data_IF_660582218799
#
_entry.id   IF_660582218799
#
_cell.length_a   1.000
_cell.length_b   1.000
_cell.length_c   1.000
_cell.angle_alpha   90.00
_cell.angle_beta   90.00
_cell.angle_gamma   90.00
#
_symmetry.space_group_name_H-M   'P 1'
#
loop_
_entity.id
_entity.type
_entity.pdbx_description
1 polymer ?
#
# COMPACT_ATOMS: atom_id res chain seq x y z
N UNK A 1 -5.82 -48.62 33.52
CA UNK A 1 -6.51 -48.10 34.44
C UNK A 1 -7.17 -46.99 33.54
N UNK A 2 -8.18 -47.35 33.29
CA UNK A 2 -9.93 -47.98 33.23
C UNK A 2 -10.38 -47.10 34.61
N UNK A 3 -10.82 -46.39 34.47
CA UNK A 3 -12.41 -46.83 35.26
C UNK A 3 -13.57 -46.49 34.84
N UNK A 4 -14.49 -47.63 35.00
CA UNK A 4 -16.00 -47.44 33.71
C UNK A 4 -16.99 -47.57 35.00
N UNK A 5 -18.10 -46.66 35.23
CA UNK A 5 -19.39 -46.59 35.61
C UNK A 5 -20.49 -47.07 34.62
N UNK A 6 -21.40 -47.71 35.02
CA UNK A 6 -22.49 -48.15 33.85
C UNK A 6 -23.67 -47.34 34.44
N UNK A 7 -24.23 -47.38 33.47
CA UNK A 7 -26.20 -47.07 33.89
C UNK A 7 -26.63 -47.16 32.74
N UNK A 8 -27.21 -48.01 32.17
CA UNK A 8 -28.19 -48.32 30.67
C UNK A 8 -29.64 -48.20 30.54
N UNK A 9 -29.83 -47.59 29.98
CA UNK A 9 -31.41 -47.29 29.66
C UNK A 9 -31.79 -47.17 28.26
N UNK A 10 -32.48 -48.26 27.61
CA UNK A 10 -33.21 -48.87 26.50
C UNK A 10 -33.38 -47.78 25.20
N UNK A 11 -32.89 -48.05 24.14
CA UNK A 11 -33.21 -47.25 22.93
C UNK A 11 -34.46 -47.15 22.77
N UNK A 12 -34.90 -45.54 22.19
CA UNK A 12 -36.64 -45.34 21.94
C UNK A 12 -36.03 -45.07 20.61
N UNK A 13 -36.77 -45.58 19.54
CA UNK A 13 -36.85 -45.62 18.01
C UNK A 13 -36.59 -44.51 17.40
N UNK A 14 -35.82 -44.42 16.26
CA UNK A 14 -35.30 -42.73 15.84
C UNK A 14 -37.02 -43.07 14.66
N UNK A 15 -36.95 -41.73 14.61
CA UNK A 15 -38.22 -41.17 13.38
C UNK A 15 -38.20 -41.45 11.94
N UNK A 16 -38.85 -42.01 11.50
CA UNK A 16 -38.37 -42.42 10.03
C UNK A 16 -38.91 -40.62 8.99
N UNK A 17 -37.59 -39.82 8.76
CA UNK A 17 -38.01 -38.97 8.10
C UNK A 17 -38.77 -39.01 7.12
N UNK A 18 -39.67 -38.83 6.81
CA UNK A 18 -40.85 -38.12 5.37
C UNK A 18 -39.78 -37.69 4.41
N UNK A 19 -39.19 -38.53 3.43
CA UNK A 19 -38.98 -37.92 1.84
C UNK A 19 -39.75 -37.28 1.68
N UNK A 20 -40.05 -35.80 1.56
CA UNK A 20 -40.67 -34.86 0.64
C UNK A 20 -40.53 -34.67 -0.46
N UNK A 21 -40.87 -35.42 -1.68
CA UNK A 21 -41.04 -35.05 -2.58
C UNK A 21 -40.79 -33.49 -3.10
N UNK A 22 -39.95 -33.09 -3.74
CA UNK A 22 -39.58 -31.57 -3.99
C UNK A 22 -40.20 -31.84 -5.27
N UNK A 23 -41.09 -31.56 -5.91
CA UNK A 23 -41.86 -31.38 -7.00
C UNK A 23 -41.21 -30.23 -7.76
N UNK A 24 -40.33 -30.55 -8.83
CA UNK A 24 -39.05 -29.05 -9.70
C UNK A 24 -40.49 -28.44 -9.88
N UNK A 25 -39.62 -27.37 -9.03
CA UNK A 25 -40.26 -25.69 -9.50
C UNK A 25 -39.18 -25.09 -11.11
N UNK A 26 -40.26 -25.28 -11.67
CA UNK A 26 -40.38 -24.87 -13.38
C UNK A 26 -39.18 -23.63 -13.70
N UNK A 27 -38.27 -24.16 -14.21
CA UNK A 27 -37.33 -22.83 -14.32
C UNK A 27 -38.36 -21.45 -15.58
N UNK A 28 -37.91 -20.41 -15.03
CA UNK A 28 -38.65 -19.88 -16.09
C UNK A 28 -37.86 -19.31 -17.49
N UNK A 29 -38.62 -19.55 -18.84
CA UNK A 29 -38.43 -19.50 -20.26
C UNK A 29 -37.42 -17.94 -20.29
N UNK A 30 -36.36 -17.75 -20.11
CA UNK A 30 -35.62 -16.61 -20.94
C UNK A 30 -34.82 -16.61 -22.17
N UNK A 31 -35.93 -16.93 -22.97
CA UNK A 31 -35.78 -16.94 -24.61
C UNK A 31 -36.64 -16.24 -25.09
N UNK A 32 -36.18 -14.67 -25.13
CA UNK A 32 -36.58 -13.78 -26.43
C UNK A 32 -36.42 -12.61 -25.99
N UNK A 33 -34.99 -11.86 -25.72
CA UNK A 33 -34.30 -10.57 -25.88
C UNK A 33 -32.74 -10.27 -26.88
N UNK A 34 -32.63 -11.72 -27.82
CA UNK A 34 -31.75 -11.67 -28.55
C UNK A 34 -31.91 -11.39 -29.88
N UNK A 35 -32.72 -10.59 -30.37
CA UNK A 35 -33.21 -10.57 -31.88
C UNK A 35 -33.89 -9.31 -32.44
N UNK A 36 -33.77 -8.36 -31.50
CA UNK A 36 -34.10 -7.35 -32.46
C UNK A 36 -33.67 -5.91 -31.55
N UNK A 37 -32.09 -5.74 -32.13
CA UNK A 37 -31.09 -5.15 -31.82
C UNK A 37 -29.97 -4.75 -33.00
N UNK A 38 -29.95 -5.37 -34.13
CA UNK A 38 -29.25 -5.53 -35.29
C UNK A 38 -29.29 -5.21 -36.78
N UNK A 39 -30.88 -4.33 -36.48
CA UNK A 39 -31.67 -3.90 -37.74
C UNK A 39 -31.94 -2.22 -38.05
N UNK A 40 -31.03 -1.40 -36.58
CA UNK A 40 -31.30 0.08 -36.42
C UNK A 40 -29.73 0.58 -36.57
N UNK A 41 -29.40 0.47 -37.63
CA UNK A 41 -28.21 1.03 -37.83
C UNK A 41 -27.79 1.10 -39.10
N UNK A 42 -28.73 0.61 -40.28
CA UNK A 42 -28.60 0.97 -41.66
C UNK A 42 -29.28 2.27 -42.37
N UNK A 43 -30.12 2.68 -41.64
CA UNK A 43 -30.67 3.19 -42.64
C UNK A 43 -30.81 5.08 -41.46
N UNK A 44 -30.26 5.66 -42.25
CA UNK A 44 -29.89 7.09 -41.85
C UNK A 44 -28.68 7.28 -42.13
N UNK A 45 -27.88 7.69 -43.57
CA UNK A 45 -27.73 9.04 -44.73
C UNK A 45 -27.79 8.63 -45.63
N UNK A 46 -29.04 8.50 -46.49
CA UNK A 46 -28.97 8.93 -47.88
C UNK A 46 -30.32 9.73 -48.11
N UNK A 47 -29.71 10.80 -48.46
CA UNK A 47 -30.11 11.71 -49.55
C UNK A 47 -29.82 13.25 -48.66
N UNK A 48 -28.83 14.04 -49.47
CA UNK A 48 -28.09 15.25 -48.87
C UNK A 48 -27.33 15.46 -50.22
N UNK A 49 -27.89 16.64 -51.00
CA UNK A 49 -27.17 17.02 -52.52
C UNK A 49 -25.56 17.39 -52.17
N UNK A 50 -24.59 17.22 -53.19
CA UNK A 50 -23.34 17.76 -53.56
C UNK A 50 -23.10 19.45 -53.81
N UNK A 51 -22.50 20.04 -52.52
CA UNK A 51 -22.06 21.18 -53.32
C UNK A 51 -20.92 21.36 -52.81
N UNK A 52 -19.59 21.49 -54.00
CA UNK A 52 -18.43 21.37 -53.87
C UNK A 52 -18.22 22.65 -53.43
N UNK A 53 -17.03 22.53 -52.46
CA UNK A 53 -16.02 23.57 -51.79
C UNK A 53 -14.35 22.95 -51.52
N UNK A 54 -13.82 23.39 -52.58
CA UNK A 54 -12.48 23.10 -52.97
C UNK A 54 -11.72 23.33 -51.50
N UNK A 55 -10.98 22.24 -51.07
CA UNK A 55 -9.90 22.21 -49.74
C UNK A 55 -8.68 22.16 -50.62
N UNK A 56 -7.70 23.26 -50.11
CA UNK A 56 -6.28 23.34 -50.61
C UNK A 56 -5.49 22.12 -49.71
N UNK A 57 -4.62 21.59 -51.05
CA UNK A 57 -3.56 20.38 -50.69
C UNK A 57 -2.77 21.12 -50.07
N UNK A 58 -2.39 20.66 -48.21
CA UNK A 58 -1.23 21.25 -47.45
C UNK A 58 -0.15 19.74 -47.93
N UNK A 59 0.87 20.45 -48.73
CA UNK A 59 2.10 19.69 -49.07
C UNK A 59 2.78 19.48 -47.52
N UNK A 60 2.89 18.63 -46.76
CA UNK A 60 3.92 18.02 -45.84
C UNK A 60 4.63 17.36 -46.24
N UNK A 61 5.85 18.43 -46.67
CA UNK A 61 7.48 17.74 -46.75
C UNK A 61 7.93 17.06 -45.42
N UNK A 62 7.89 15.69 -45.53
CA UNK A 62 8.73 15.13 -44.74
C UNK A 62 10.29 15.43 -43.81
N UNK A 63 10.92 16.04 -43.18
CA UNK A 63 12.29 16.32 -42.63
C UNK A 63 12.57 14.84 -42.45
N UNK A 64 13.75 14.71 -43.17
CA UNK A 64 14.62 13.58 -42.95
C UNK A 64 15.74 14.15 -41.60
N UNK A 65 15.73 12.94 -40.88
CA UNK A 65 16.74 13.08 -39.97
C UNK A 65 18.31 13.52 -40.32
N UNK A 66 18.85 14.46 -40.06
CA UNK A 66 20.65 14.88 -40.18
C UNK A 66 20.97 13.59 -39.92
N UNK A 67 22.04 12.71 -40.36
CA UNK A 67 22.94 11.99 -40.01
C UNK A 67 24.48 13.15 -39.89
N UNK A 68 24.73 13.18 -38.53
CA UNK A 68 25.96 13.79 -38.72
C UNK A 68 27.20 12.55 -38.38
N UNK A 69 27.75 12.98 -39.55
CA UNK A 69 29.61 11.94 -39.77
C UNK A 69 30.77 13.18 -39.07
N UNK A 70 30.70 11.69 -37.99
CA UNK A 70 31.78 12.04 -37.50
C UNK A 70 32.89 11.32 -37.97
N UNK A 71 33.88 11.07 -38.47
CA UNK A 71 35.48 10.56 -39.05
C UNK A 71 35.82 9.60 -37.74
N UNK A 72 35.89 8.38 -37.50
CA UNK A 72 36.53 7.26 -36.71
C UNK A 72 37.59 6.88 -36.99
N UNK A 73 38.88 8.11 -36.18
CA UNK A 73 40.08 7.30 -36.58
C UNK A 73 40.13 6.02 -36.25
N UNK A 74 41.28 5.28 -36.65
CA UNK A 74 41.63 3.42 -36.19
C UNK A 74 42.41 3.84 -35.37
N UNK A 75 42.11 3.64 -33.75
CA UNK A 75 42.68 3.22 -32.76
C UNK A 75 43.55 1.84 -32.70
N UNK A 76 44.38 1.46 -32.82
CA UNK A 76 45.56 -0.05 -32.40
C UNK A 76 45.07 -0.54 -31.44
N UNK A 77 44.52 -2.08 -31.53
CA UNK A 77 43.76 -3.15 -30.24
C UNK A 77 45.50 -3.36 -29.41
N UNK A 78 45.46 -2.66 -28.37
CA UNK A 78 46.08 -3.45 -27.49
C UNK A 78 45.67 -4.09 -26.62
N UNK A 79 45.46 -5.86 -26.54
CA UNK A 79 45.31 -6.42 -25.96
C UNK A 79 45.74 -6.54 -24.80
N UNK A 80 45.25 -6.58 -23.05
CA UNK A 80 45.73 -6.17 -21.93
C UNK A 80 44.75 -6.91 -21.22
N UNK A 81 44.70 -8.42 -20.75
CA UNK A 81 44.09 -9.28 -19.84
C UNK A 81 43.98 -8.33 -18.34
N UNK A 82 43.23 -8.26 -18.00
CA UNK A 82 42.69 -8.04 -16.24
C UNK A 82 42.83 -9.44 -15.77
N UNK A 83 43.35 -10.41 -15.14
CA UNK A 83 43.26 -11.09 -14.24
C UNK A 83 43.48 -10.34 -12.98
N UNK A 84 42.90 -9.85 -11.94
CA UNK A 84 43.13 -10.04 -10.18
C UNK A 84 41.34 -9.69 -9.88
N UNK A 85 41.46 -10.53 -8.98
CA UNK A 85 40.34 -10.81 -8.21
C UNK A 85 39.64 -9.27 -7.44
N UNK A 86 38.21 -8.49 -7.78
CA UNK A 86 37.85 -8.08 -7.59
C UNK A 86 36.84 -9.22 -6.31
N UNK A 87 37.57 -8.68 -5.10
CA UNK A 87 36.63 -8.86 -3.96
C UNK A 87 35.57 -8.05 -4.27
N UNK A 88 34.41 -8.57 -4.34
CA UNK A 88 32.35 -8.07 -4.03
C UNK A 88 32.90 -6.95 -2.73
N UNK A 89 33.28 -5.86 -2.62
CA UNK A 89 33.04 -5.26 -1.32
C UNK A 89 31.55 -4.99 -1.82
N UNK A 90 30.93 -5.69 -0.78
CA UNK A 90 29.75 -5.49 -0.84
C UNK A 90 29.08 -4.50 0.25
N UNK A 91 29.64 -2.99 -0.49
CA UNK A 91 29.28 -2.47 0.12
C UNK A 91 27.67 -1.93 0.11
N UNK A 92 27.41 -2.84 1.49
CA UNK A 92 25.38 -2.43 1.78
C UNK A 92 25.88 -0.85 1.81
N UNK A 93 24.74 -0.10 1.52
CA UNK A 93 24.43 0.95 1.47
C UNK A 93 24.01 1.27 3.09
N UNK A 94 25.00 1.70 3.65
CA UNK A 94 24.64 2.39 5.18
C UNK A 94 23.42 3.22 5.01
N UNK A 95 22.16 2.46 4.77
CA UNK A 95 20.82 3.52 4.73
C UNK A 95 20.97 3.89 6.16
N UNK A 96 21.17 4.96 6.33
CA UNK A 96 21.24 5.54 7.47
C UNK A 96 19.52 5.79 8.10
N UNK A 97 19.14 4.69 8.76
CA UNK A 97 18.10 5.12 8.97
C UNK A 97 17.57 5.35 10.09
N UNK A 98 16.60 6.22 10.33
CA UNK A 98 15.87 6.67 11.45
C UNK A 98 15.57 5.74 12.50
N UNK A 99 16.03 5.58 13.62
CA UNK A 99 15.66 4.49 15.04
C UNK A 99 13.96 4.88 15.20
N UNK A 100 13.29 3.14 15.07
CA UNK A 100 11.85 3.86 14.76
C UNK A 100 11.25 4.38 15.81
N UNK A 101 11.98 4.35 17.10
CA UNK A 101 10.82 5.23 18.19
C UNK A 101 11.14 6.95 18.08
N UNK A 102 12.39 7.30 17.47
CA UNK A 102 12.80 8.63 16.68
C UNK A 102 11.78 8.90 15.67
N UNK A 103 11.28 7.88 14.95
CA UNK A 103 10.60 8.61 14.03
C UNK A 103 9.10 8.56 14.36
N UNK A 104 8.33 7.44 15.22
CA UNK A 104 7.34 7.61 16.30
C UNK A 104 7.29 8.72 17.12
N UNK A 105 8.45 9.26 17.62
CA UNK A 105 8.19 10.56 18.10
C UNK A 105 7.87 12.05 17.49
N UNK A 106 8.54 11.91 16.25
CA UNK A 106 8.20 12.50 15.19
C UNK A 106 6.66 12.56 14.70
N UNK A 107 6.21 11.64 14.49
CA UNK A 107 4.94 11.34 14.45
C UNK A 107 3.81 12.32 15.38
N UNK A 108 4.04 11.90 16.86
CA UNK A 108 3.77 12.25 17.61
C UNK A 108 3.65 13.95 17.77
N UNK A 109 4.66 14.35 17.39
CA UNK A 109 5.51 15.84 17.52
C UNK A 109 4.80 16.54 16.56
N UNK A 110 4.16 16.39 15.25
CA UNK A 110 3.12 16.41 14.14
C UNK A 110 2.23 16.04 14.13
N UNK A 111 1.76 15.49 15.43
CA UNK A 111 0.29 15.23 16.07
C UNK A 111 -0.57 14.39 14.94
N UNK A 112 0.35 13.36 14.12
CA UNK A 112 0.00 12.38 13.01
C UNK A 112 -0.77 11.01 13.54
N UNK A 113 -1.93 10.76 14.12
CA UNK A 113 -2.83 10.02 15.05
C UNK A 113 -1.89 8.58 14.63
N UNK A 114 -1.44 7.84 15.85
CA UNK A 114 -0.92 6.45 16.05
C UNK A 114 -1.93 5.46 16.30
N UNK A 115 -1.94 4.15 16.04
CA UNK A 115 -2.67 2.93 17.35
C UNK A 115 -1.76 2.80 18.37
N UNK A 116 -2.42 2.63 19.48
CA UNK A 116 -1.68 2.80 20.59
C UNK A 116 -0.84 1.22 20.54
N UNK A 117 0.21 2.09 20.98
CA UNK A 117 1.52 1.04 20.80
C UNK A 117 2.64 0.94 21.75
N UNK A 118 3.47 0.06 22.01
CA UNK A 118 4.68 0.23 23.07
C UNK A 118 6.16 -0.71 22.55
N UNK A 119 7.57 -0.46 22.18
CA UNK A 119 8.42 -0.65 22.10
C UNK A 119 9.08 -1.81 23.24
N UNK A 120 8.86 -2.93 22.95
CA UNK A 120 9.12 -4.42 23.87
C UNK A 120 10.37 -5.00 23.65
N UNK A 121 11.28 -5.06 24.50
CA UNK A 121 12.57 -5.47 24.66
C UNK A 121 12.57 -7.26 25.33
N UNK A 122 11.85 -7.42 26.12
CA UNK A 122 11.41 -8.89 26.68
C UNK A 122 9.78 -8.94 27.05
N UNK A 123 9.66 -10.45 27.22
CA UNK A 123 8.10 -10.76 27.69
C UNK A 123 7.97 -10.36 29.15
N UNK A 124 8.21 -9.27 29.48
CA UNK A 124 7.43 -8.81 30.85
C UNK A 124 7.08 -7.12 30.31
N UNK A 125 7.96 -6.18 29.64
CA UNK A 125 7.50 -5.71 28.78
C UNK A 125 6.69 -5.59 28.05
N UNK A 126 6.42 -6.93 27.88
CA UNK A 126 4.81 -6.81 26.30
C UNK A 126 4.52 -7.38 26.94
N UNK A 127 4.08 -8.32 28.07
CA UNK A 127 2.91 -8.78 28.77
C UNK A 127 2.17 -7.39 29.82
N UNK A 128 2.89 -6.71 30.24
CA UNK A 128 2.48 -5.51 30.76
C UNK A 128 2.04 -4.41 29.32
N UNK A 129 2.60 -4.22 28.21
CA UNK A 129 2.13 -3.36 27.16
C UNK A 129 0.53 -3.90 26.39
N UNK A 130 0.29 -5.35 26.33
CA UNK A 130 -0.88 -5.90 25.58
C UNK A 130 -2.15 -5.62 26.78
N UNK A 131 -2.05 -5.50 28.17
CA UNK A 131 -3.27 -5.17 28.63
C UNK A 131 -3.48 -3.65 28.31
N UNK A 132 -2.57 -2.45 27.82
CA UNK A 132 -3.07 -1.55 27.92
C UNK A 132 -3.54 -1.12 26.19
N UNK A 133 -2.74 -2.18 25.59
CA UNK A 133 -2.99 -2.26 23.74
C UNK A 133 -3.91 -3.12 23.13
N UNK A 134 -4.26 -3.98 24.49
CA UNK A 134 -5.29 -5.23 23.68
C UNK A 134 -5.18 -6.14 22.30
N UNK A 135 -6.17 -6.55 21.85
CA UNK A 135 -6.57 -7.54 21.01
C UNK A 135 -7.38 -6.95 19.85
N UNK A 136 -7.66 -7.61 18.68
CA UNK A 136 -6.70 -8.18 17.94
C UNK A 136 -5.17 -7.21 18.20
N UNK A 137 -3.87 -7.37 18.06
CA UNK A 137 -2.58 -7.00 17.86
C UNK A 137 -1.67 -7.11 16.55
N UNK A 138 -0.64 -5.96 16.32
CA UNK A 138 0.13 -6.44 15.33
C UNK A 138 1.67 -6.39 15.88
N UNK A 139 2.37 -7.17 15.97
CA UNK A 139 3.68 -6.96 16.39
C UNK A 139 4.54 -7.02 14.72
N UNK A 140 5.81 -5.83 15.07
CA UNK A 140 6.73 -5.36 14.12
C UNK A 140 8.11 -5.71 14.75
N UNK A 141 9.41 -6.18 13.88
CA UNK A 141 10.49 -6.89 14.45
C UNK A 141 11.14 -5.42 14.21
N UNK A 142 11.77 -4.63 15.30
CA UNK A 142 12.60 -3.37 15.11
C UNK A 142 14.09 -3.52 15.71
N UNK A 143 14.47 -2.77 14.40
CA UNK A 143 16.39 -2.64 14.62
C UNK A 143 16.94 -1.73 13.64
N UNK A 144 18.13 -1.22 14.21
CA UNK A 144 18.54 -0.12 12.91
C UNK A 144 19.13 -0.59 11.73
N UNK A 145 19.12 -1.81 11.84
CA UNK A 145 19.17 -2.53 10.17
C UNK A 145 18.19 -3.33 9.31
N UNK A 146 16.58 -3.25 9.89
CA UNK A 146 15.46 -3.43 9.98
C UNK A 146 15.03 -2.26 8.81
N UNK A 147 15.01 -2.41 7.59
CA UNK A 147 14.52 -1.27 6.86
C UNK A 147 12.85 -1.87 6.42
N UNK A 148 13.35 -3.07 5.78
CA UNK A 148 12.16 -4.12 4.91
C UNK A 148 11.59 -5.33 6.25
N UNK A 149 10.56 -4.68 7.05
CA UNK A 149 9.99 -5.45 7.52
C UNK A 149 9.44 -6.65 7.28
N UNK A 150 8.59 -6.43 5.82
CA UNK A 150 7.53 -7.44 5.37
C UNK A 150 8.90 -8.89 5.04
N UNK A 151 9.84 -7.99 4.15
CA UNK A 151 10.93 -9.23 3.06
C UNK A 151 11.48 -10.04 4.32
N UNK A 152 11.88 -9.48 5.11
CA UNK A 152 12.32 -10.73 6.29
C UNK A 152 11.50 -11.52 7.35
N UNK A 153 10.26 -11.42 7.04
CA UNK A 153 8.53 -12.09 7.58
C UNK A 153 8.88 -11.21 9.15
N UNK A 154 9.11 -10.06 9.50
CA UNK A 154 9.35 -8.91 10.23
C UNK A 154 7.99 -8.34 11.16
N UNK A 155 6.72 -8.82 10.05
CA UNK A 155 5.19 -9.05 10.68
C UNK A 155 4.96 -9.68 10.89
N UNK A 156 4.06 -9.73 11.87
CA UNK A 156 2.87 -10.38 12.46
C UNK A 156 1.64 -9.88 12.61
N UNK A 157 0.53 -10.36 12.04
CA UNK A 157 -1.23 -9.52 12.06
C UNK A 157 -1.92 -10.81 12.65
N UNK A 158 -3.06 -10.05 13.44
CA UNK A 158 -3.81 -10.71 13.70
C UNK A 158 -3.76 -11.50 15.10
N UNK A 159 -2.66 -11.03 15.54
CA UNK A 159 -2.15 -11.54 17.05
C UNK A 159 -3.36 -11.17 18.56
N UNK A 160 -4.16 -12.31 18.43
CA UNK A 160 -5.29 -12.39 19.32
C UNK A 160 -5.49 -12.69 20.86
N UNK A 161 -4.54 -13.79 21.08
CA UNK A 161 -4.11 -13.77 22.83
C UNK A 161 -2.84 -13.53 23.35
N UNK A 162 -2.73 -13.64 24.43
CA UNK A 162 -1.34 -13.37 25.28
C UNK A 162 -0.74 -14.27 24.99
N UNK A 163 -1.03 -15.71 24.65
CA UNK A 163 -0.27 -16.65 24.10
C UNK A 163 0.49 -16.51 23.10
N UNK A 164 -0.28 -16.57 21.73
CA UNK A 164 -0.31 -15.86 20.94
C UNK A 164 1.11 -15.20 20.71
N UNK A 165 0.38 -13.69 21.71
CA UNK A 165 1.66 -12.76 21.32
C UNK A 165 3.15 -13.44 21.51
N UNK A 166 3.12 -14.20 23.08
CA UNK A 166 4.38 -14.46 23.91
C UNK A 166 5.51 -14.88 22.95
N UNK A 167 4.53 -15.97 22.03
CA UNK A 167 5.14 -17.59 20.78
C UNK A 167 5.98 -16.36 19.72
N UNK A 168 5.00 -15.19 19.30
CA UNK A 168 5.21 -14.67 18.08
C UNK A 168 6.51 -13.54 18.89
N UNK A 169 6.54 -12.94 19.89
CA UNK A 169 7.91 -11.86 20.20
C UNK A 169 8.79 -13.00 20.36
N UNK A 170 8.90 -14.07 20.43
CA UNK A 170 9.79 -15.03 20.91
C UNK A 170 10.55 -15.71 19.34
N UNK A 171 9.30 -15.32 17.98
CA UNK A 171 10.29 -16.06 16.78
C UNK A 171 10.59 -14.56 15.94
N UNK A 172 10.27 -13.29 16.64
CA UNK A 172 10.53 -12.05 16.20
C UNK A 172 12.03 -11.85 16.33
N UNK A 173 11.98 -12.20 17.97
CA UNK A 173 13.32 -11.84 18.35
C UNK A 173 14.62 -12.55 17.93
N UNK A 174 14.21 -13.80 17.06
CA UNK A 174 15.61 -14.71 16.70
C UNK A 174 15.66 -13.61 15.37
N UNK A 175 14.95 -13.18 14.84
CA UNK A 175 15.35 -11.83 13.31
C UNK A 175 16.51 -11.52 13.46
N UNK A 176 17.85 -11.54 12.68
CA UNK A 176 18.71 -11.35 12.82
C UNK A 176 18.61 -9.42 12.63
N UNK A 177 19.73 -9.26 13.83
CA UNK A 177 19.38 -7.50 14.08
C UNK A 177 17.41 -6.66 14.54
N UNK A 178 16.83 -7.66 15.06
CA UNK A 178 15.77 -7.54 15.31
C UNK A 178 16.16 -7.09 17.27
N UNK A 179 16.36 -5.93 17.58
CA UNK A 179 16.75 -5.27 18.71
C UNK A 179 15.61 -5.01 19.67
N UNK A 180 14.09 -5.35 19.36
CA UNK A 180 12.80 -4.74 19.98
C UNK A 180 11.83 -5.23 19.06
N UNK A 181 10.78 -5.54 19.81
CA UNK A 181 9.21 -6.18 18.68
C UNK A 181 8.80 -4.23 19.37
N UNK A 182 8.19 -3.94 18.29
CA UNK A 182 6.59 -2.91 18.35
C UNK A 182 5.24 -3.69 18.54
N UNK A 183 5.24 -3.44 19.12
CA UNK A 183 3.36 -4.14 19.77
C UNK A 183 1.97 -2.81 19.63
N UNK A 184 1.49 -3.12 18.46
CA UNK A 184 0.51 -2.38 18.39
C UNK A 184 -0.60 -2.49 18.34
N UNK A 185 -1.82 -1.72 18.79
CA UNK A 185 -2.98 -1.83 18.60
C UNK A 185 -3.56 -2.40 16.61
N UNK A 186 -4.14 -3.33 16.22
CA UNK A 186 -4.15 -3.84 14.67
C UNK A 186 -5.39 -2.63 14.47
N UNK A 187 -5.32 -1.26 13.61
CA UNK A 187 -6.53 -1.01 12.53
C UNK A 187 -7.61 -1.92 11.82
N UNK A 188 -8.58 -2.24 12.34
CA UNK A 188 -9.40 -2.89 11.00
C UNK A 188 -10.52 -2.16 10.26
N UNK A 189 -10.25 -1.31 10.57
CA UNK A 189 -11.16 0.07 9.69
C UNK A 189 -10.25 1.20 8.60
N UNK A 190 -11.14 1.49 7.46
CA UNK A 190 -10.30 2.04 6.63
C UNK A 190 -9.54 1.81 5.41
N UNK A 191 -9.29 2.56 4.38
CA UNK A 191 -8.69 2.34 3.42
C UNK A 191 -7.08 2.93 3.66
N UNK A 192 -6.06 1.76 2.96
CA UNK A 192 -4.62 2.04 3.28
C UNK A 192 -4.25 2.80 2.06
N UNK A 193 -3.60 3.74 2.19
CA UNK A 193 -2.80 4.85 1.68
C UNK A 193 -1.08 4.99 2.16
N UNK A 194 -0.83 5.82 1.01
CA UNK A 194 1.07 5.98 1.52
C UNK A 194 0.73 7.79 1.29
N UNK A 195 1.50 8.27 2.02
CA UNK A 195 1.98 8.93 2.15
C UNK A 195 3.60 9.56 2.00
N UNK A 196 4.63 9.96 1.55
CA UNK A 196 5.50 9.89 1.48
C UNK A 196 6.23 11.50 0.83
N UNK A 197 7.40 11.20 1.16
CA UNK A 197 8.23 12.90 0.76
C UNK A 197 10.22 12.09 0.36
N UNK A 198 10.44 12.44 -0.41
CA UNK A 198 11.76 11.90 -0.76
C UNK A 198 12.56 13.22 -1.31
N UNK A 199 13.81 13.25 -1.30
CA UNK A 199 15.04 13.95 -2.39
C UNK A 199 14.74 13.09 -3.32
N UNK A 200 14.90 14.59 -4.79
CA UNK A 200 14.51 14.20 -5.40
C UNK A 200 15.52 14.95 -6.69
N UNK A 201 16.63 14.36 -7.57
CA UNK A 201 17.55 14.93 -7.92
C UNK A 201 17.08 16.04 -9.23
N UNK A 202 16.17 16.00 -9.75
CA UNK A 202 15.79 16.75 -10.55
C UNK A 202 14.99 18.01 -9.53
N UNK A 203 13.96 17.87 -8.68
CA UNK A 203 13.38 18.98 -7.86
C UNK A 203 13.44 19.12 -6.63
N UNK A 204 14.83 18.61 -6.29
CA UNK A 204 15.38 18.70 -4.60
C UNK A 204 14.19 17.69 -3.60
N UNK A 205 12.76 18.17 -3.67
CA UNK A 205 12.20 17.28 -3.28
C UNK A 205 10.52 17.18 -3.54
N UNK A 206 10.51 16.07 -3.60
CA UNK A 206 8.92 15.89 -3.42
C UNK A 206 7.86 14.91 -2.65
N UNK A 207 7.01 15.56 -2.55
CA UNK A 207 5.60 15.14 -1.76
C UNK A 207 5.16 13.78 -2.65
N UNK A 208 4.68 12.59 -2.35
CA UNK A 208 3.76 11.42 -2.64
C UNK A 208 2.94 11.18 -2.35
N UNK A 209 1.65 11.00 -2.23
CA UNK A 209 0.19 10.36 -2.13
C UNK A 209 -0.18 9.34 -3.21
N UNK A 210 -0.17 7.94 -2.76
CA UNK A 210 -0.44 6.90 -3.23
C UNK A 210 -1.52 6.07 -2.72
N UNK A 211 -2.18 4.84 -3.61
CA UNK A 211 -3.05 3.86 -3.26
C UNK A 211 -1.83 3.40 -1.75
N UNK A 212 -2.56 2.05 -1.55
CA UNK A 212 -1.47 1.52 -0.13
C UNK A 212 -2.07 -0.10 -0.86
N UNK A 213 -2.01 -0.95 0.10
CA UNK A 213 -2.31 -2.23 0.28
C UNK A 213 -2.10 -2.97 -1.04
N UNK A 214 -2.35 -3.62 -1.37
CA UNK A 214 -2.35 -4.66 -2.71
C UNK A 214 -2.25 -3.76 -4.16
N UNK A 215 -3.35 -2.95 -4.26
CA UNK A 215 -3.62 -1.86 -5.14
C UNK A 215 -2.59 -1.05 -5.42
N UNK A 216 -1.24 -0.58 -4.66
CA UNK A 216 0.05 -0.41 -4.83
C UNK A 216 0.67 -0.89 -6.16
N UNK A 217 0.76 -1.93 -6.17
CA UNK A 217 1.85 -2.98 -7.23
C UNK A 217 1.53 -2.67 -8.63
N UNK A 218 -0.12 -2.72 -8.71
CA UNK A 218 -0.93 -3.24 -9.88
C UNK A 218 -1.12 -1.86 -10.47
N UNK A 219 -1.46 -0.65 -9.91
CA UNK A 219 -1.70 0.62 -10.26
C UNK A 219 -1.00 1.93 -10.76
N UNK A 220 -0.06 1.62 -9.89
CA UNK A 220 1.09 2.80 -10.33
C UNK A 220 0.46 4.04 -9.99
N UNK A 221 -0.67 3.73 -8.85
CA UNK A 221 -1.72 5.41 -8.96
C UNK A 221 -1.27 6.37 -7.46
N UNK A 222 -0.52 7.09 -7.99
CA UNK A 222 0.11 8.17 -7.26
C UNK A 222 0.44 9.90 -7.87
N UNK A 223 -0.01 11.12 -7.08
CA UNK A 223 0.06 12.29 -7.49
C UNK A 223 1.52 12.44 -6.71
N UNK A 224 1.78 13.96 -7.25
CA UNK A 224 3.34 14.17 -6.91
C UNK A 224 3.21 15.81 -6.47
N UNK A 225 3.36 16.19 -5.81
CA UNK A 225 3.84 17.94 -5.50
C UNK A 225 5.11 18.49 -5.15
N UNK A 226 5.63 19.61 -5.28
CA UNK A 226 6.92 19.70 -4.68
C UNK A 226 6.56 20.92 -3.45
N UNK A 227 7.37 20.28 -2.40
CA UNK A 227 7.06 21.15 -1.30
C UNK A 227 7.25 22.53 -1.20
N UNK A 228 6.95 23.67 -0.69
CA UNK A 228 6.33 23.36 0.35
C UNK A 228 4.47 23.86 -0.61
N UNK A 229 3.51 22.78 0.11
CA UNK A 229 2.30 22.40 0.04
C UNK A 229 1.37 23.13 0.78
N UNK A 230 0.09 24.12 -0.04
CA UNK A 230 -0.71 24.52 0.80
C UNK A 230 -1.98 23.35 0.75
N UNK A 231 -2.85 24.09 1.16
CA UNK A 231 -4.05 23.18 0.85
C UNK A 231 -4.72 22.64 -0.13
N UNK A 232 -4.34 23.55 -1.04
CA UNK A 232 -5.24 23.48 -2.08
C UNK A 232 -4.44 21.89 -3.24
N UNK A 233 -3.26 22.56 -3.28
CA UNK A 233 -1.93 21.18 -3.85
C UNK A 233 -2.49 19.93 -3.04
N UNK A 234 -2.59 19.94 -2.04
CA UNK A 234 -2.84 18.31 -1.00
C UNK A 234 -4.47 18.15 -1.61
N UNK A 235 -5.17 19.09 -1.74
CA UNK A 235 -6.63 18.17 -2.41
C UNK A 235 -6.36 17.78 -3.59
N UNK A 236 -5.71 18.80 -4.59
CA UNK A 236 -5.51 18.37 -6.22
C UNK A 236 -4.75 17.23 -6.20
N UNK A 237 -3.89 17.00 -5.37
CA UNK A 237 -3.09 15.29 -5.14
C UNK A 237 -3.66 14.63 -4.70
N UNK A 238 -4.91 14.93 -3.81
CA UNK A 238 -6.13 13.51 -3.53
C UNK A 238 -6.99 13.14 -4.39
N UNK A 239 -7.47 14.26 -5.42
CA UNK A 239 -8.46 14.11 -6.35
C UNK A 239 -7.61 13.71 -7.76
N UNK A 240 -6.42 13.64 -7.82
CA UNK A 240 -5.77 13.25 -8.98
C UNK A 240 -5.56 11.46 -9.22
N UNK A 241 -5.46 10.92 -7.69
CA UNK A 241 -5.29 9.64 -7.71
C UNK A 241 -6.90 8.65 -7.47
N UNK A 242 -6.96 7.99 -8.37
CA UNK A 242 -7.30 7.46 -9.15
C UNK A 242 -8.60 6.49 -8.43
N UNK A 243 -8.16 5.75 -7.05
CA UNK A 243 -8.49 5.71 -6.00
C UNK A 243 -9.16 6.43 -4.92
N UNK A 244 -9.12 7.88 -5.06
CA UNK A 244 -9.66 9.21 -4.04
C UNK A 244 -11.38 8.74 -4.18
N UNK A 245 -11.93 8.68 -5.10
CA UNK A 245 -13.15 8.37 -5.75
C UNK A 245 -13.97 7.60 -4.63
N UNK A 246 -12.86 6.19 -5.03
CA UNK A 246 -13.55 5.20 -4.38
C UNK A 246 -13.68 5.14 -2.46
N UNK A 247 -12.59 5.62 -1.94
CA UNK A 247 -12.08 5.88 -0.55
C UNK A 247 -13.15 7.34 -0.32
N UNK A 248 -13.29 8.53 -0.87
CA UNK A 248 -14.09 9.42 -0.33
C UNK A 248 -15.66 9.16 -0.42
N UNK A 249 -15.90 8.21 -1.39
CA UNK A 249 -17.76 7.56 -1.80
C UNK A 249 -17.98 6.87 -0.35
N UNK A 250 -16.57 5.63 -0.14
CA UNK A 250 -16.89 3.99 0.30
C UNK A 250 -17.08 3.47 -0.57
N UNK A 251 -16.67 2.27 0.16
CA UNK A 251 -16.91 1.05 -1.09
C UNK A 251 -16.83 -0.29 -0.03
N UNK A 252 -18.01 -1.23 -0.75
CA UNK A 252 -18.21 -2.34 0.13
C UNK A 252 -17.85 -2.57 1.41
N UNK A 253 -18.83 -1.74 2.04
CA UNK A 253 -19.60 -1.67 3.48
C UNK A 253 -18.66 -0.84 4.36
N UNK A 254 -17.32 -0.24 3.62
CA UNK A 254 -16.64 0.91 4.90
C UNK A 254 -16.70 1.85 4.22
N UNK A 255 -17.25 2.75 5.16
CA UNK A 255 -17.68 4.37 5.62
C UNK A 255 -16.64 5.17 4.62
N UNK A 256 -16.79 6.27 4.18
CA UNK A 256 -15.92 7.36 3.69
C UNK A 256 -15.18 7.81 4.45
N UNK A 257 -13.90 7.98 3.91
CA UNK A 257 -12.95 8.42 4.66
C UNK A 257 -12.67 10.36 4.40
N UNK A 258 -12.27 10.49 6.09
CA UNK A 258 -12.16 11.80 6.33
C UNK A 258 -10.97 12.76 5.54
N UNK A 259 -11.46 13.15 4.64
CA UNK A 259 -11.07 14.02 3.80
C UNK A 259 -9.82 15.01 4.19
N UNK A 260 -10.30 15.22 5.05
CA UNK A 260 -9.24 16.81 5.74
C UNK A 260 -8.52 15.92 6.34
N UNK A 261 -8.93 14.78 7.14
CA UNK A 261 -7.38 13.70 8.29
C UNK A 261 -6.37 13.66 7.30
N UNK A 262 -6.97 13.03 5.15
CA UNK A 262 -6.26 13.10 4.72
C UNK A 262 -5.38 14.32 4.18
N UNK A 263 -5.90 15.12 3.64
CA UNK A 263 -4.78 16.88 3.19
C UNK A 263 -4.11 16.93 4.17
N UNK A 264 -4.20 16.84 5.57
CA UNK A 264 -3.85 17.41 6.71
C UNK A 264 -2.25 16.51 7.12
N UNK A 265 -2.51 14.89 6.72
CA UNK A 265 -1.47 14.35 6.80
C UNK A 265 -0.60 14.34 5.60
N UNK A 266 -0.67 14.96 4.19
CA UNK A 266 0.14 15.57 3.24
C UNK A 266 0.83 16.22 3.55
N UNK A 267 0.05 18.05 4.07
CA UNK A 267 0.71 18.86 4.32
C UNK A 267 1.68 18.87 5.23
N UNK A 268 1.62 17.97 6.49
CA UNK A 268 2.27 17.61 7.75
C UNK A 268 3.65 16.89 7.42
N UNK A 269 3.80 16.04 6.26
CA UNK A 269 4.72 15.08 5.17
C UNK A 269 5.45 16.40 4.37
N UNK A 270 4.63 17.06 4.00
CA UNK A 270 5.26 18.22 3.29
C UNK A 270 6.25 19.31 4.11
N UNK A 271 5.60 19.73 5.43
CA UNK A 271 6.60 20.41 6.16
C UNK A 271 7.44 19.78 7.34
N UNK A 272 7.54 18.58 7.27
CA UNK A 272 8.56 17.93 7.97
C UNK A 272 9.47 17.73 6.82
N UNK A 273 9.16 17.45 5.56
CA UNK A 273 10.26 17.31 4.46
C UNK A 273 11.19 19.24 4.26
N UNK A 274 10.14 20.08 4.30
CA UNK A 274 10.87 21.59 4.34
C UNK A 274 11.51 22.00 5.31
N UNK A 275 10.99 21.54 6.83
CA UNK A 275 11.54 22.11 8.30
C UNK A 275 13.19 20.63 8.44
N UNK A 276 12.93 19.79 7.97
CA UNK A 276 14.31 19.02 8.27
C UNK A 276 15.06 18.54 6.51
N UNK A 277 16.10 19.30 6.54
CA UNK A 277 16.76 19.29 5.16
C UNK A 277 17.54 17.54 5.40
N UNK A 278 17.84 17.29 6.36
CA UNK A 278 18.71 16.00 6.61
C UNK A 278 17.90 14.96 6.22
N UNK A 279 16.89 14.81 5.97
CA UNK A 279 15.87 13.60 5.97
C UNK A 279 15.99 13.74 4.34
N UNK A 280 16.16 12.28 4.09
CA UNK A 280 16.35 12.17 2.75
C UNK A 280 15.12 11.58 2.29
N UNK A 281 14.39 10.76 2.68
CA UNK A 281 12.98 9.95 2.75
C UNK A 281 12.16 9.91 3.95
N UNK A 282 11.01 9.93 3.85
CA UNK A 282 9.73 9.58 5.16
C UNK A 282 9.09 9.27 4.29
N UNK A 283 8.27 7.65 4.75
CA UNK A 283 7.38 6.71 4.28
C UNK A 283 6.55 6.38 4.86
N UNK A 284 4.78 7.00 5.19
CA UNK A 284 4.20 6.50 6.03
C UNK A 284 3.33 5.84 4.97
N UNK A 285 3.74 4.40 5.46
CA UNK A 285 3.27 3.00 4.67
C UNK A 285 2.96 1.72 5.91
N UNK A 286 1.49 1.61 5.89
CA UNK A 286 0.16 2.06 5.37
C UNK A 286 -0.03 3.64 6.34
N UNK A 287 -0.81 4.51 5.90
CA UNK A 287 -1.37 5.64 6.54
C UNK A 287 -2.99 4.85 6.49
N UNK A 288 -3.75 4.43 7.37
CA UNK A 288 -5.17 4.10 7.00
C UNK A 288 -5.64 5.44 6.94
N UNK A 289 -6.91 5.90 6.15
CA UNK A 289 -7.91 6.74 5.98
C UNK A 289 -9.40 6.17 6.50
N UNK A 290 -9.56 6.42 7.79
CA UNK A 290 -11.00 6.00 8.27
C UNK A 290 -11.26 6.70 8.03
N UNK A 291 -12.85 6.86 8.76
CA UNK A 291 -14.16 8.05 8.37
C UNK A 291 -14.15 9.03 9.56
N UNK A 292 -12.95 8.91 10.20
CA UNK A 292 -12.59 9.53 11.76
C UNK A 292 -11.42 10.89 11.47
N UNK A 293 -10.47 9.58 11.02
CA UNK A 293 -8.69 10.22 10.81
C UNK A 293 -8.00 9.32 9.64
N UNK A 294 -6.55 10.16 9.87
CA UNK A 294 -5.70 9.37 9.46
C UNK A 294 -4.83 8.54 9.93
N UNK A 295 -4.52 7.21 9.98
CA UNK A 295 -3.69 7.03 11.30
C UNK A 295 -2.35 5.77 11.00
N UNK A 296 -1.08 6.41 10.80
CA UNK A 296 -0.35 6.13 10.72
C UNK A 296 0.25 4.64 11.51
N UNK A 297 -0.13 3.55 10.46
CA UNK A 297 0.51 2.89 11.17
C UNK A 297 2.23 2.21 11.06
N UNK A 298 2.63 2.50 10.37
CA UNK A 298 4.06 2.45 9.78
C UNK A 298 4.86 3.68 9.59
N UNK A 299 5.65 4.14 9.90
CA UNK A 299 6.70 5.16 9.33
C UNK A 299 8.21 4.48 9.41
N UNK A 300 8.64 5.15 7.85
CA UNK A 300 10.40 5.13 7.71
C UNK A 300 11.01 6.49 7.31
N UNK A 301 11.68 6.61 8.05
CA UNK A 301 12.86 7.79 7.93
C UNK A 301 14.23 7.68 7.15
N UNK A 302 14.49 7.87 6.29
CA UNK A 302 16.22 7.58 6.11
C UNK A 302 16.99 9.43 5.70
N UNK A 303 18.03 9.33 6.38
CA UNK A 303 18.70 10.15 6.42
C UNK A 303 19.78 10.68 5.33
N UNK A 304 20.33 12.12 5.61
CA UNK A 304 21.92 11.81 4.62
C UNK A 304 22.63 10.99 5.25
#
# INVERSE_FOLDING_TARGET
>A
MAFRLFGGMKKKPKPKKRKKKVKPKKKPKVKKKLRVRKKLLKRTVRGAKRKKVRKPKKVLKKREPVRVKRKLKKVKKIEKKPKKVLKKIEIKPLINKMPDEKAYELLKRYRIKMPPYAFCKNEIDLTKSLKKIGFPCVMKASGKNIIHKTDIGGIRLNIETEEQAIQTFNDLMKIKGCEKVLVQKMVTEGYEIIVGGRKDPQFNRIIALGAGGIFTEFLRDVSFRVPPLNKEDAEEMLMEVRFSDLILKGFRGQKPANREAIVNAILIVSRIMEKNPKIKEIDINPLFATSKDAIAADIRIILE
#
